data_IF_316704832944
#
_entry.id   IF_316704832944
#
_cell.length_a   1.000
_cell.length_b   1.000
_cell.length_c   1.000
_cell.angle_alpha   90.00
_cell.angle_beta   90.00
_cell.angle_gamma   90.00
#
_symmetry.space_group_name_H-M   'P 1'
#
loop_
_entity.id
_entity.type
_entity.pdbx_description
1 polymer ?
#
# COMPACT_ATOMS: atom_id res chain seq x y z
N UNK A 1 27.59 8.28 11.98
CA UNK A 1 27.64 7.90 10.08
C UNK A 1 26.37 8.97 9.10
N UNK A 2 26.43 9.32 8.64
CA UNK A 2 25.20 10.66 8.13
C UNK A 2 24.61 9.45 6.72
N UNK A 3 23.36 9.55 6.60
CA UNK A 3 22.68 8.69 5.68
C UNK A 3 21.82 9.37 5.18
N UNK A 4 21.47 9.00 3.73
CA UNK A 4 20.89 9.39 2.44
C UNK A 4 19.61 10.62 3.08
N UNK A 5 18.79 10.81 3.78
CA UNK A 5 17.70 11.63 4.57
C UNK A 5 18.52 12.55 4.86
N UNK A 6 19.60 12.73 5.81
CA UNK A 6 20.09 13.69 6.57
C UNK A 6 21.34 14.36 5.29
N UNK A 7 21.61 13.75 4.30
CA UNK A 7 22.29 14.56 2.97
C UNK A 7 21.59 15.36 2.40
N UNK A 8 20.07 14.59 2.21
CA UNK A 8 19.39 15.49 0.53
C UNK A 8 18.32 16.15 1.51
N UNK A 9 18.22 17.03 2.45
CA UNK A 9 17.31 18.15 2.86
C UNK A 9 17.47 19.10 2.10
N UNK A 10 18.41 19.67 1.34
CA UNK A 10 18.84 20.73 0.67
C UNK A 10 18.83 20.73 -0.75
N UNK A 11 18.83 19.01 -1.25
CA UNK A 11 18.88 18.67 -2.42
C UNK A 11 18.06 18.46 -3.45
N UNK A 12 17.67 18.91 -4.85
CA UNK A 12 16.62 18.58 -5.50
C UNK A 12 16.46 17.92 -6.49
N UNK A 13 15.55 17.32 -6.67
CA UNK A 13 15.10 16.47 -7.98
C UNK A 13 16.01 16.05 -9.18
N UNK A 14 16.12 17.07 -9.51
CA UNK A 14 16.85 17.69 -10.67
C UNK A 14 18.88 16.95 -10.10
N UNK A 15 19.13 17.73 -9.43
CA UNK A 15 20.23 17.43 -9.34
C UNK A 15 21.10 15.81 -8.87
N UNK A 16 19.89 15.07 -8.39
CA UNK A 16 19.91 13.23 -8.50
C UNK A 16 19.87 13.17 -9.86
N UNK A 17 18.93 13.45 -10.37
CA UNK A 17 18.47 12.72 -11.77
C UNK A 17 20.14 13.02 -12.60
N UNK A 18 20.50 14.55 -12.68
CA UNK A 18 21.55 14.63 -13.29
C UNK A 18 22.76 13.99 -12.92
N UNK A 19 23.24 13.69 -11.77
CA UNK A 19 23.92 12.81 -11.17
C UNK A 19 23.82 11.37 -11.54
N UNK A 20 22.78 10.39 -11.39
CA UNK A 20 22.19 9.61 -12.07
C UNK A 20 22.79 9.42 -13.45
N UNK A 21 21.59 10.03 -14.10
CA UNK A 21 22.61 10.13 -15.87
C UNK A 21 23.91 9.63 -16.35
N UNK A 22 24.74 10.94 -15.14
CA UNK A 22 26.14 10.95 -15.59
C UNK A 22 26.96 9.90 -15.32
N UNK A 23 26.42 9.18 -14.07
CA UNK A 23 26.75 7.62 -13.44
C UNK A 23 26.23 6.77 -14.71
N UNK A 24 25.61 6.58 -15.63
CA UNK A 24 24.87 5.04 -16.19
C UNK A 24 25.22 5.79 -17.32
N UNK A 25 26.04 6.73 -17.90
CA UNK A 25 26.76 7.18 -18.84
C UNK A 25 28.48 6.51 -18.58
N UNK A 26 28.74 6.48 -17.44
CA UNK A 26 30.11 6.04 -17.07
C UNK A 26 29.65 4.81 -17.45
N UNK A 27 28.86 3.74 -16.67
CA UNK A 27 28.60 2.82 -16.36
C UNK A 27 28.35 1.45 -18.03
N UNK A 28 27.78 2.56 -19.17
CA UNK A 28 27.76 2.38 -20.07
C UNK A 28 29.63 1.95 -20.84
N UNK A 29 30.28 2.31 -20.64
CA UNK A 29 32.04 2.50 -20.74
C UNK A 29 32.68 1.91 -20.05
N UNK A 30 32.18 1.15 -18.80
CA UNK A 30 32.96 0.62 -17.52
C UNK A 30 33.31 -0.50 -18.43
N UNK A 31 34.53 -1.07 -17.90
CA UNK A 31 35.31 -2.18 -17.80
C UNK A 31 34.84 -3.50 -17.36
N UNK A 32 34.14 -4.18 -18.44
CA UNK A 32 33.32 -5.51 -17.61
C UNK A 32 34.37 -6.57 -17.03
N UNK A 33 35.46 -6.27 -17.24
CA UNK A 33 36.68 -7.41 -16.51
C UNK A 33 37.24 -6.75 -15.02
N UNK A 34 36.21 -5.28 -14.82
CA UNK A 34 37.12 -5.16 -13.29
C UNK A 34 35.58 -4.19 -12.76
N UNK A 35 34.19 -4.74 -12.34
CA UNK A 35 33.22 -4.61 -12.40
C UNK A 35 33.00 -3.69 -10.78
N UNK A 36 32.66 -2.66 -10.91
CA UNK A 36 32.02 -1.60 -9.46
C UNK A 36 31.18 -3.03 -8.68
N UNK A 37 31.43 -2.49 -7.39
CA UNK A 37 30.66 -3.54 -6.05
C UNK A 37 29.94 -2.62 -5.22
N UNK A 38 28.82 -3.33 -5.05
CA UNK A 38 27.86 -2.91 -3.57
C UNK A 38 28.08 -4.19 -2.45
N UNK A 39 28.89 -3.35 -1.23
CA UNK A 39 28.49 -4.61 -0.10
C UNK A 39 27.11 -4.15 0.58
N UNK A 40 26.47 -5.14 0.27
CA UNK A 40 25.70 -5.59 1.16
C UNK A 40 25.45 -5.66 2.88
N UNK A 41 24.51 -5.27 3.42
CA UNK A 41 24.38 -5.25 5.07
C UNK A 41 24.59 -6.96 5.83
N UNK A 42 24.77 -7.87 5.10
CA UNK A 42 25.15 -9.14 5.24
C UNK A 42 26.89 -9.41 5.10
N UNK A 43 27.15 -8.76 4.22
CA UNK A 43 28.56 -8.60 3.70
C UNK A 43 28.62 -9.36 2.68
N UNK A 44 27.41 -9.39 1.61
CA UNK A 44 27.74 -10.08 0.31
C UNK A 44 27.71 -9.07 -0.51
N UNK A 45 28.81 -9.15 -1.33
CA UNK A 45 29.34 -8.00 -2.51
C UNK A 45 28.60 -8.87 -4.16
N UNK A 46 27.93 -7.81 -4.21
CA UNK A 46 27.12 -7.98 -5.33
C UNK A 46 28.04 -6.83 -6.56
N UNK A 47 27.90 -7.47 -7.67
CA UNK A 47 28.25 -6.39 -8.89
C UNK A 47 27.21 -5.52 -9.28
N UNK A 48 27.83 -4.30 -9.64
CA UNK A 48 26.73 -3.06 -10.32
C UNK A 48 27.42 -3.12 -11.72
N UNK A 49 26.62 -3.59 -12.79
CA UNK A 49 26.16 -3.50 -13.97
C UNK A 49 25.29 -2.73 -15.17
N UNK A 50 25.59 -2.50 -16.40
CA UNK A 50 24.06 -2.35 -17.33
C UNK A 50 23.35 -2.98 -17.28
N UNK A 51 23.33 -4.28 -16.74
CA UNK A 51 22.21 -5.43 -16.46
C UNK A 51 21.28 -5.61 -15.83
N UNK A 52 21.74 -4.80 -14.89
CA UNK A 52 20.90 -4.78 -12.99
C UNK A 52 20.91 -3.37 -13.07
N UNK A 53 21.19 -2.15 -13.81
CA UNK A 53 21.00 -0.95 -13.05
C UNK A 53 19.65 -0.44 -14.31
N UNK A 54 18.51 0.54 -13.43
CA UNK A 54 17.56 1.45 -14.14
C UNK A 54 17.40 2.14 -13.66
N UNK A 55 16.60 2.82 -14.58
CA UNK A 55 15.51 4.25 -13.71
C UNK A 55 14.50 3.68 -13.18
N UNK A 56 14.08 4.34 -12.30
CA UNK A 56 12.42 3.46 -11.66
C UNK A 56 11.98 4.81 -11.28
N UNK A 57 10.54 5.36 -11.10
CA UNK A 57 9.87 6.69 -10.94
C UNK A 57 9.54 6.56 -9.82
N UNK A 58 10.07 7.77 -9.44
CA UNK A 58 9.72 7.70 -7.66
C UNK A 58 8.35 8.07 -7.29
N UNK A 59 7.47 8.55 -8.05
CA UNK A 59 5.78 9.17 -8.21
C UNK A 59 4.68 8.28 -8.95
N UNK A 60 5.08 7.13 -8.27
CA UNK A 60 4.11 6.64 -9.39
C UNK A 60 3.87 6.24 -10.80
N UNK A 61 2.89 6.48 -11.40
CA UNK A 61 3.07 6.45 -12.93
C UNK A 61 3.85 7.65 -14.02
N UNK A 62 3.73 8.53 -12.68
CA UNK A 62 4.59 9.80 -13.22
C UNK A 62 6.29 9.10 -13.84
N UNK A 63 6.60 9.49 -14.97
CA UNK A 63 7.74 9.25 -15.71
C UNK A 63 8.90 10.27 -15.36
N UNK A 64 8.10 11.50 -15.04
CA UNK A 64 8.47 13.04 -14.91
C UNK A 64 10.03 12.69 -14.11
N UNK A 65 10.05 11.98 -12.91
CA UNK A 65 11.33 12.27 -11.96
C UNK A 65 11.36 10.45 -12.01
N UNK A 66 12.58 10.43 -11.63
CA UNK A 66 13.01 9.10 -11.68
C UNK A 66 14.49 9.14 -10.73
N UNK A 67 14.87 7.68 -9.86
CA UNK A 67 15.98 7.36 -9.41
C UNK A 67 16.53 6.28 -10.20
N UNK A 68 17.62 6.17 -10.56
CA UNK A 68 18.85 4.87 -11.14
C UNK A 68 18.52 3.66 -9.57
N UNK A 69 18.39 2.88 -9.91
CA UNK A 69 18.11 2.05 -8.91
C UNK A 69 18.88 0.68 -9.35
N UNK A 70 19.39 0.04 -8.51
CA UNK A 70 20.18 -1.53 -8.92
C UNK A 70 19.05 -2.43 -8.38
N UNK A 71 19.07 -3.56 -9.28
CA UNK A 71 17.93 -4.14 -9.15
C UNK A 71 18.42 -5.51 -8.72
N UNK A 72 17.58 -6.58 -8.20
CA UNK A 72 18.08 -7.68 -7.47
C UNK A 72 17.56 -8.95 -8.51
N UNK A 73 18.68 -9.96 -8.75
CA UNK A 73 18.90 -10.39 -9.69
C UNK A 73 18.12 -11.52 -9.72
N UNK A 74 17.34 -11.76 -8.57
CA UNK A 74 16.04 -12.60 -8.02
C UNK A 74 14.80 -12.40 -8.32
N UNK A 75 14.88 -11.02 -9.02
CA UNK A 75 13.79 -10.19 -8.82
C UNK A 75 13.55 -9.04 -9.92
N UNK A 76 14.11 -9.13 -10.95
CA UNK A 76 14.16 -7.52 -11.49
C UNK A 76 13.51 -5.81 -11.47
N UNK A 77 12.23 -6.86 -10.87
CA UNK A 77 11.11 -5.59 -10.16
C UNK A 77 11.27 -4.92 -8.97
N UNK A 78 12.43 -5.36 -8.16
CA UNK A 78 12.85 -4.86 -6.88
C UNK A 78 14.29 -4.22 -7.03
N UNK A 79 14.24 -2.85 -6.31
CA UNK A 79 15.70 -2.37 -6.08
C UNK A 79 15.90 -2.37 -4.78
N UNK A 80 17.65 -2.79 -4.83
CA UNK A 80 18.29 -3.47 -3.71
C UNK A 80 19.15 -2.15 -3.11
N UNK A 81 19.35 -0.87 -4.01
CA UNK A 81 19.80 -0.11 -3.88
C UNK A 81 19.75 1.02 -4.73
N UNK A 82 19.87 2.69 -4.15
CA UNK A 82 19.90 3.28 -5.11
C UNK A 82 20.91 4.03 -5.48
N UNK A 83 20.93 5.00 -6.23
CA UNK A 83 22.16 5.32 -6.32
C UNK A 83 21.93 6.87 -6.62
N UNK A 84 22.19 8.28 -5.16
CA UNK A 84 21.85 9.15 -4.25
C UNK A 84 23.28 9.83 -4.17
N UNK A 85 23.65 11.07 -4.21
CA UNK A 85 24.46 11.85 -4.47
C UNK A 85 25.92 11.57 -4.75
N UNK A 86 25.59 10.93 -5.79
CA UNK A 86 27.04 10.20 -6.48
C UNK A 86 28.04 8.66 -5.73
N UNK A 87 26.75 8.03 -5.20
CA UNK A 87 27.21 7.02 -3.94
C UNK A 87 25.49 6.13 -4.16
N UNK A 88 25.76 4.87 -4.49
CA UNK A 88 25.38 3.87 -4.13
C UNK A 88 25.02 3.89 -2.54
N UNK A 89 23.53 3.85 -2.28
CA UNK A 89 23.05 3.24 -1.12
C UNK A 89 22.10 2.10 -0.77
N UNK A 90 22.60 1.13 -0.24
CA UNK A 90 21.30 -0.04 0.43
C UNK A 90 20.33 0.53 0.69
N UNK A 91 19.31 -0.17 0.72
CA UNK A 91 17.72 -0.16 1.08
C UNK A 91 17.59 0.24 2.43
N UNK A 92 18.94 -0.32 3.47
CA UNK A 92 19.15 -0.26 5.06
C UNK A 92 19.62 1.02 5.02
N UNK A 93 20.28 1.44 4.36
CA UNK A 93 21.06 2.61 4.97
C UNK A 93 20.04 3.89 4.35
N UNK A 94 19.08 3.70 3.37
CA UNK A 94 18.37 4.81 3.17
C UNK A 94 16.98 4.85 4.44
N UNK A 95 16.84 3.76 4.90
CA UNK A 95 15.68 4.06 5.82
C UNK A 95 16.28 4.21 7.33
N UNK A 96 17.51 5.13 7.31
CA UNK A 96 18.38 5.03 8.41
C UNK A 96 19.05 6.34 8.59
N UNK A 97 18.72 7.11 9.60
CA UNK A 97 19.33 8.87 10.09
C UNK A 97 19.96 9.01 10.56
N UNK A 98 20.97 9.90 11.33
CA UNK A 98 21.82 10.26 12.06
C UNK A 98 21.30 11.32 12.97
N UNK A 99 20.47 11.89 12.69
CA UNK A 99 19.67 13.21 13.19
C UNK A 99 18.82 12.70 14.66
N UNK A 100 19.33 13.04 15.54
CA UNK A 100 18.68 12.76 16.80
C UNK A 100 16.87 13.46 16.66
N UNK A 101 16.91 14.31 16.03
CA UNK A 101 15.68 15.33 16.32
C UNK A 101 14.71 14.86 15.24
N UNK A 102 15.06 13.54 14.14
CA UNK A 102 13.86 13.15 13.44
C UNK A 102 13.38 11.88 14.08
N UNK A 103 12.71 11.99 15.06
CA UNK A 103 11.59 11.01 15.65
C UNK A 103 10.30 10.96 15.92
N UNK A 104 9.68 10.08 15.87
CA UNK A 104 7.92 10.18 15.80
C UNK A 104 7.71 10.58 14.24
N UNK A 105 6.31 10.82 14.24
CA UNK A 105 5.70 11.07 13.11
C UNK A 105 6.13 12.77 12.46
N UNK A 106 6.68 12.77 11.41
CA UNK A 106 7.36 13.34 10.23
C UNK A 106 6.88 13.96 9.21
N UNK A 107 6.45 14.91 8.29
CA UNK A 107 5.84 14.84 7.46
C UNK A 107 7.01 14.84 5.93
N UNK A 108 6.70 14.56 5.01
CA UNK A 108 7.63 14.07 3.96
C UNK A 108 7.18 15.75 3.39
N UNK A 109 8.48 16.53 3.08
CA UNK A 109 8.47 17.41 2.56
C UNK A 109 10.10 17.68 1.55
N UNK A 110 10.85 16.64 2.08
CA UNK A 110 12.48 16.42 1.83
C UNK A 110 12.19 15.28 0.09
N UNK A 111 13.17 15.30 -1.03
CA UNK A 111 13.67 14.47 -1.49
C UNK A 111 13.89 12.98 -1.47
N UNK A 112 14.74 13.15 0.14
CA UNK A 112 15.46 12.72 1.08
C UNK A 112 14.20 11.77 1.69
N UNK A 113 13.36 12.29 2.36
CA UNK A 113 12.02 11.79 3.04
C UNK A 113 11.09 11.24 1.65
N UNK A 114 11.00 11.69 0.97
CA UNK A 114 10.18 11.23 -0.46
C UNK A 114 10.78 9.52 -0.79
N UNK A 115 12.35 9.54 -0.48
CA UNK A 115 12.81 8.22 -0.81
C UNK A 115 12.97 7.22 0.08
N UNK A 116 13.15 7.66 1.35
CA UNK A 116 12.25 6.83 2.41
C UNK A 116 11.06 6.32 2.32
N UNK A 117 10.29 7.07 1.59
CA UNK A 117 8.78 6.60 1.55
C UNK A 117 8.87 5.94 0.56
N UNK A 118 9.33 6.01 -0.63
CA UNK A 118 9.38 4.63 -1.85
C UNK A 118 10.00 3.57 -1.19
N UNK A 119 11.15 3.65 -0.47
CA UNK A 119 11.76 2.86 0.06
C UNK A 119 10.59 1.82 0.72
N UNK A 120 9.99 2.41 1.62
CA UNK A 120 9.14 1.70 3.00
C UNK A 120 7.92 0.95 2.07
N UNK A 121 7.37 1.68 1.01
CA UNK A 121 6.14 0.99 0.65
C UNK A 121 6.57 -0.11 -0.73
N UNK A 122 7.97 0.30 -1.68
CA UNK A 122 8.03 -0.46 -2.76
C UNK A 122 8.94 -1.74 -1.89
N UNK A 123 9.82 -1.00 -1.21
CA UNK A 123 10.59 -2.26 -0.96
C UNK A 123 10.20 -3.34 0.21
N UNK A 124 10.32 -2.76 1.29
CA UNK A 124 10.33 -3.38 2.75
C UNK A 124 8.74 -3.52 2.54
N UNK A 125 7.61 -3.27 2.60
CA UNK A 125 6.04 -3.92 2.22
C UNK A 125 5.86 -4.77 1.69
N UNK A 126 5.93 -4.34 0.25
CA UNK A 126 5.70 -4.90 -1.05
C UNK A 126 6.52 -6.19 -1.07
N UNK A 127 7.92 -5.90 -0.89
CA UNK A 127 8.35 -7.48 -1.11
C UNK A 127 8.94 -8.45 0.08
N UNK A 128 9.58 -7.50 1.50
CA UNK A 128 9.17 -8.15 2.49
C UNK A 128 8.74 -8.83 3.06
N UNK A 129 7.32 -7.48 3.48
CA UNK A 129 6.39 -7.72 4.91
C UNK A 129 5.15 -8.12 4.40
N UNK A 130 4.56 -7.97 2.65
CA UNK A 130 3.37 -8.56 2.85
C UNK A 130 3.05 -9.24 2.65
N UNK A 131 1.61 -9.74 2.91
CA UNK A 131 0.79 -11.09 2.87
C UNK A 131 0.47 -11.14 1.50
N UNK A 132 0.45 -12.53 0.73
CA UNK A 132 0.28 -12.50 -0.37
C UNK A 132 -1.09 -12.38 -1.06
N UNK A 133 -2.13 -12.03 0.00
CA UNK A 133 -3.51 -12.27 0.03
C UNK A 133 -4.16 -10.85 0.02
N UNK A 134 -2.70 -9.48 0.87
CA UNK A 134 -3.54 -8.15 0.64
C UNK A 134 -2.87 -7.75 -1.11
N UNK A 135 -4.06 -6.71 -1.08
CA UNK A 135 -3.41 -5.76 -2.22
C UNK A 135 -2.60 -4.97 -2.38
N UNK A 136 -1.37 -5.03 -3.32
CA UNK A 136 -0.22 -3.72 -2.44
C UNK A 136 -0.67 -2.06 -2.78
N UNK A 137 -0.34 -1.36 -1.89
CA UNK A 137 -0.24 -0.06 -1.38
C UNK A 137 0.75 0.18 -3.19
N UNK A 138 -0.59 1.40 -3.77
CA UNK A 138 -0.11 2.06 -5.09
C UNK A 138 1.08 2.70 -4.48
N UNK A 139 1.80 3.31 -5.55
CA UNK A 139 3.24 4.39 -5.37
C UNK A 139 2.54 5.59 -5.46
N UNK A 140 2.96 6.29 -4.26
CA UNK A 140 2.37 7.51 -4.07
C UNK A 140 2.76 8.50 -4.92
N UNK A 141 1.87 9.42 -5.35
CA UNK A 141 2.30 10.77 -6.07
C UNK A 141 3.06 11.95 -5.71
N UNK A 142 3.51 12.71 -6.32
CA UNK A 142 3.85 13.49 -5.74
C UNK A 142 2.92 14.67 -4.59
N UNK A 143 1.71 15.09 -5.36
CA UNK A 143 1.45 15.75 -4.23
C UNK A 143 0.64 14.64 -3.21
N UNK A 144 0.66 13.41 -3.13
CA UNK A 144 0.06 12.92 -1.89
C UNK A 144 0.37 13.32 -0.65
N UNK A 145 -0.18 13.99 0.31
CA UNK A 145 0.03 14.03 1.78
C UNK A 145 0.85 12.63 2.48
N UNK A 146 2.11 12.55 3.09
CA UNK A 146 2.23 11.54 3.98
C UNK A 146 3.38 11.75 4.78
N UNK A 147 3.37 10.75 6.13
CA UNK A 147 4.02 10.85 7.21
C UNK A 147 5.14 9.88 7.27
N UNK A 148 5.98 9.62 7.58
CA UNK A 148 7.09 8.61 8.36
C UNK A 148 7.23 8.70 9.50
N UNK A 149 6.85 7.49 10.18
CA UNK A 149 7.08 6.90 11.55
C UNK A 149 8.59 6.82 11.88
N UNK A 150 9.57 7.85 12.30
CA UNK A 150 10.59 7.10 12.74
C UNK A 150 10.78 6.93 14.33
N UNK A 151 11.68 5.90 14.46
CA UNK A 151 11.85 5.24 15.77
C UNK A 151 13.36 4.78 16.00
N UNK A 152 13.90 5.30 17.04
CA UNK A 152 16.03 5.01 17.21
C UNK A 152 16.29 4.88 16.04
N UNK A 153 16.72 6.27 15.15
CA UNK A 153 16.92 6.49 14.33
C UNK A 153 16.70 5.97 12.68
N UNK A 154 15.87 4.68 12.53
CA UNK A 154 15.01 4.13 11.64
C UNK A 154 13.90 4.60 11.44
N UNK A 155 13.35 4.51 10.15
CA UNK A 155 11.65 4.62 9.75
C UNK A 155 11.53 3.48 9.84
N UNK A 156 10.28 3.11 10.08
CA UNK A 156 9.93 2.13 10.79
C UNK A 156 8.02 1.88 10.12
N UNK A 157 7.65 2.91 9.80
CA UNK A 157 6.30 2.74 9.09
C UNK A 157 6.00 4.51 8.21
N UNK A 158 4.91 4.51 7.89
CA UNK A 158 4.16 5.30 7.11
C UNK A 158 2.31 5.62 7.17
N UNK A 159 2.10 6.67 6.58
CA UNK A 159 0.77 6.56 6.34
C UNK A 159 0.34 7.74 5.21
N UNK A 160 -0.27 7.55 4.38
CA UNK A 160 -0.28 8.69 3.44
C UNK A 160 -1.83 8.96 3.02
N UNK A 161 -2.27 10.14 3.00
CA UNK A 161 -3.58 10.70 2.74
C UNK A 161 -3.75 11.12 1.52
N UNK A 162 -4.79 10.87 0.65
CA UNK A 162 -5.25 11.85 -0.57
C UNK A 162 -6.41 12.78 0.33
N UNK A 163 -5.95 13.66 -0.28
CA UNK A 163 -6.70 15.28 0.45
C UNK A 163 -8.06 15.73 -0.42
N UNK A 164 -9.27 16.46 0.96
CA UNK A 164 -10.34 16.43 0.07
C UNK A 164 -10.18 17.05 -1.18
N UNK A 165 -10.96 16.97 -2.47
CA UNK A 165 -10.54 17.60 -3.98
C UNK A 165 -9.41 17.39 -4.95
N UNK A 166 -9.01 15.92 -4.38
CA UNK A 166 -8.10 15.82 -5.09
C UNK A 166 -7.83 14.57 -6.02
N UNK A 167 -7.94 14.63 -7.20
CA UNK A 167 -8.25 13.64 -8.02
C UNK A 167 -8.30 12.43 -8.17
N UNK A 168 -9.54 11.14 -7.92
CA UNK A 168 -9.04 9.72 -8.08
C UNK A 168 -8.30 9.17 -8.25
N UNK A 169 -8.25 9.52 -10.10
CA UNK A 169 -6.98 9.14 -10.87
C UNK A 169 -7.14 10.22 -12.46
N UNK A 170 -5.19 10.36 -12.59
CA UNK A 170 -6.01 11.30 -13.52
C UNK A 170 -6.50 11.53 -15.13
N UNK A 171 -7.06 9.72 -15.85
CA UNK A 171 -8.03 10.03 -16.42
C UNK A 171 -9.89 9.88 -16.02
N UNK A 172 -9.87 10.11 -14.31
CA UNK A 172 -11.21 10.43 -13.80
C UNK A 172 -11.99 12.01 -13.70
N UNK A 173 -12.76 12.56 -13.62
CA UNK A 173 -13.21 13.85 -12.92
C UNK A 173 -13.68 13.33 -11.62
N UNK A 174 -14.09 12.28 -11.03
CA UNK A 174 -13.67 12.14 -9.69
C UNK A 174 -13.05 12.96 -8.90
N UNK A 175 -13.50 13.49 -7.97
CA UNK A 175 -12.43 13.95 -6.78
C UNK A 175 -12.75 13.51 -5.36
N UNK A 176 -11.79 13.10 -4.87
CA UNK A 176 -12.13 12.33 -3.20
C UNK A 176 -13.00 13.61 -2.19
N UNK A 177 -13.79 13.32 -1.72
CA UNK A 177 -14.91 13.80 -1.14
C UNK A 177 -15.06 14.35 0.31
N UNK A 178 -13.84 13.65 0.79
CA UNK A 178 -13.60 13.98 2.38
C UNK A 178 -11.80 13.37 1.97
N UNK A 179 -11.26 13.84 3.38
CA UNK A 179 -9.74 13.22 3.35
C UNK A 179 -9.69 11.52 3.72
N UNK A 180 -8.85 10.68 2.71
CA UNK A 180 -8.66 9.61 2.86
C UNK A 180 -7.32 8.83 3.40
N UNK A 181 -7.18 8.56 4.49
CA UNK A 181 -6.17 7.70 4.96
C UNK A 181 -5.79 6.20 3.48
N UNK A 182 -4.82 6.78 2.69
CA UNK A 182 -4.60 5.90 1.69
C UNK A 182 -3.81 4.46 1.61
N UNK A 183 -3.25 4.67 2.50
CA UNK A 183 -2.15 3.85 2.76
C UNK A 183 -1.38 4.09 4.52
N UNK A 184 -1.44 2.58 5.07
CA UNK A 184 -0.90 2.81 6.34
C UNK A 184 -0.13 1.29 6.40
N UNK A 185 1.25 1.90 6.84
CA UNK A 185 2.56 0.85 7.07
C UNK A 185 3.08 0.65 8.19
N UNK A 186 3.11 -0.43 8.72
CA UNK A 186 4.36 -0.21 10.36
C UNK A 186 4.89 -1.86 9.93
N UNK A 187 6.40 -1.72 9.65
CA UNK A 187 7.48 -2.67 9.89
C UNK A 187 7.18 -3.85 10.69
N UNK A 188 7.11 -5.14 10.87
CA UNK A 188 6.84 -6.33 11.17
C UNK A 188 7.22 -5.77 12.35
N UNK A 189 8.74 -5.75 13.05
CA UNK A 189 9.51 -5.84 14.45
C UNK A 189 8.81 -4.30 15.23
N UNK A 190 8.49 -3.64 14.42
CA UNK A 190 7.64 -2.56 14.97
C UNK A 190 6.28 -2.36 15.32
N UNK A 191 5.59 -3.55 14.74
CA UNK A 191 3.82 -3.93 15.34
C UNK A 191 3.47 -4.14 16.92
N UNK A 192 2.52 -3.65 17.20
CA UNK A 192 2.19 -4.09 18.44
C UNK A 192 2.22 -3.23 19.61
N UNK A 193 2.95 -2.11 19.05
CA UNK A 193 4.02 -0.85 19.88
C UNK A 193 3.13 0.00 20.30
N UNK A 194 1.80 0.11 19.52
CA UNK A 194 0.67 1.07 19.54
C UNK A 194 0.91 2.01 18.19
N UNK A 195 1.96 1.71 17.52
CA UNK A 195 2.53 2.60 16.31
C UNK A 195 1.28 3.09 15.13
N UNK A 196 0.16 2.08 14.85
CA UNK A 196 -1.03 2.18 14.29
C UNK A 196 -2.09 3.22 14.80
N UNK A 197 -1.95 3.05 16.25
CA UNK A 197 -3.19 3.94 16.73
C UNK A 197 -2.61 5.25 16.99
N UNK A 198 -1.15 5.56 17.05
CA UNK A 198 -0.28 6.87 16.75
C UNK A 198 -0.71 7.54 15.45
N UNK A 199 -0.50 6.91 14.64
CA UNK A 199 -0.97 7.54 13.01
C UNK A 199 -2.55 7.97 12.65
N UNK A 200 -3.29 6.94 13.58
CA UNK A 200 -4.91 7.11 13.06
C UNK A 200 -4.86 8.63 13.81
N UNK A 201 -4.62 8.72 14.78
CA UNK A 201 -4.66 10.02 16.20
C UNK A 201 -4.02 11.16 15.05
N UNK A 202 -2.96 10.75 15.17
CA UNK A 202 -1.94 11.92 14.14
C UNK A 202 -3.02 12.23 12.83
N UNK A 203 -3.49 11.46 12.25
CA UNK A 203 -4.50 11.60 10.95
C UNK A 203 -5.98 12.56 11.26
N UNK A 204 -6.54 11.78 12.47
CA UNK A 204 -7.56 12.47 12.76
C UNK A 204 -6.74 14.21 13.30
N UNK A 205 -6.59 14.38 14.17
CA UNK A 205 -5.99 15.71 14.64
C UNK A 205 -5.55 16.30 12.92
N UNK A 206 -5.09 15.89 12.21
CA UNK A 206 -4.44 16.53 10.81
C UNK A 206 -5.48 17.12 10.16
N UNK A 207 -6.50 16.22 9.97
CA UNK A 207 -7.31 16.71 9.23
C UNK A 207 -9.07 17.23 9.74
N UNK A 208 -8.87 18.46 9.61
CA UNK A 208 -10.39 18.92 10.35
C UNK A 208 -11.82 18.51 9.67
N UNK A 209 -12.29 18.04 9.85
CA UNK A 209 -13.83 17.84 9.53
C UNK A 209 -14.81 16.79 9.53
N UNK A 210 -15.86 16.62 9.58
CA UNK A 210 -17.10 15.82 10.38
C UNK A 210 -16.92 14.26 9.81
N UNK A 211 -16.02 13.96 8.53
CA UNK A 211 -15.62 12.78 8.36
C UNK A 211 -14.69 12.74 7.53
N UNK A 212 -14.07 11.82 8.06
CA UNK A 212 -12.71 10.87 8.30
C UNK A 212 -12.36 9.46 7.65
N UNK A 213 -12.21 9.37 5.91
CA UNK A 213 -12.12 8.00 5.80
C UNK A 213 -10.51 7.36 5.54
N UNK A 214 -10.84 5.99 5.43
CA UNK A 214 -9.97 5.13 5.40
C UNK A 214 -10.40 4.02 4.76
N UNK A 215 -8.92 4.10 3.10
CA UNK A 215 -9.29 3.37 2.05
C UNK A 215 -9.51 1.56 2.43
N UNK A 216 -10.35 0.98 1.82
CA UNK A 216 -11.18 0.53 1.53
C UNK A 216 -10.51 -0.61 0.58
N UNK A 217 -9.88 -2.13 0.90
CA UNK A 217 -9.95 -2.82 2.10
C UNK A 217 -10.01 -2.59 3.18
N UNK A 218 -10.09 -2.52 4.14
CA UNK A 218 -9.51 -2.08 5.55
C UNK A 218 -9.24 -3.92 5.93
N UNK A 219 -7.83 -3.76 6.66
CA UNK A 219 -7.05 -4.94 7.10
C UNK A 219 -7.81 -5.24 8.71
N UNK A 220 -8.03 -6.64 8.89
CA UNK A 220 -8.87 -6.69 10.59
C UNK A 220 -7.46 -6.30 11.34
N UNK A 221 -6.47 -5.89 11.05
CA UNK A 221 -5.54 -5.04 12.04
C UNK A 221 -5.92 -3.83 11.78
N UNK A 222 -6.33 -3.16 10.90
CA UNK A 222 -7.19 -1.61 11.07
C UNK A 222 -8.77 -1.65 11.53
N UNK A 223 -8.87 -2.83 11.44
CA UNK A 223 -10.01 -2.00 12.50
C UNK A 223 -10.14 -2.53 13.93
N UNK A 224 -9.00 -3.51 14.37
CA UNK A 224 -8.33 -3.13 15.60
C UNK A 224 -7.82 -2.32 16.22
N UNK A 225 -6.97 -1.25 15.24
CA UNK A 225 -6.77 0.03 15.38
C UNK A 225 -8.07 0.91 15.70
N UNK A 226 -8.75 0.97 14.61
CA UNK A 226 -10.20 1.52 15.14
C UNK A 226 -11.03 1.50 16.09
N UNK A 227 -10.84 0.21 16.50
CA UNK A 227 -11.96 0.02 17.52
C UNK A 227 -11.01 0.48 18.67
N UNK A 228 -10.00 0.37 18.94
CA UNK A 228 -8.92 0.87 20.19
C UNK A 228 -9.08 2.76 20.01
N UNK A 229 -9.23 2.94 19.13
CA UNK A 229 -9.71 4.50 19.02
C UNK A 229 -10.75 4.96 19.49
N UNK A 230 -11.78 4.34 19.33
CA UNK A 230 -13.17 4.69 19.82
C UNK A 230 -13.64 4.21 21.11
N UNK A 231 -12.74 3.52 21.72
CA UNK A 231 -12.50 3.04 23.11
C UNK A 231 -12.01 4.20 23.58
N UNK A 232 -11.05 4.91 23.28
CA UNK A 232 -10.51 6.35 23.54
C UNK A 232 -10.83 7.25 23.41
N UNK A 233 -12.28 7.44 22.43
CA UNK A 233 -12.68 8.65 21.84
C UNK A 233 -14.41 7.74 21.49
N UNK A 234 -15.19 8.03 22.37
CA UNK A 234 -16.70 7.67 21.90
C UNK A 234 -17.55 8.29 21.29
N UNK A 235 -16.73 9.98 21.23
CA UNK A 235 -17.63 11.20 20.59
C UNK A 235 -17.46 11.20 19.14
N UNK A 236 -16.62 10.03 18.60
CA UNK A 236 -16.23 10.12 17.55
C UNK A 236 -16.56 8.77 16.66
N UNK A 237 -17.75 8.52 16.76
CA UNK A 237 -18.46 7.05 16.46
C UNK A 237 -18.51 7.67 15.18
N UNK A 238 -19.25 8.79 14.62
CA UNK A 238 -19.72 8.95 13.57
C UNK A 238 -18.53 9.85 12.49
N UNK A 239 -17.15 9.73 13.02
CA UNK A 239 -15.93 10.54 12.06
C UNK A 239 -15.56 9.66 11.25
N UNK A 240 -15.36 8.31 11.63
CA UNK A 240 -14.46 7.26 11.02
C UNK A 240 -15.48 6.28 9.77
N UNK A 241 -14.58 6.32 8.70
CA UNK A 241 -15.88 5.32 7.20
C UNK A 241 -14.28 4.57 6.44
N UNK A 242 -15.20 3.69 6.44
CA UNK A 242 -14.68 2.71 5.29
C UNK A 242 -14.85 3.45 3.82
N UNK A 243 -13.47 3.83 2.80
CA UNK A 243 -14.29 4.47 1.83
C UNK A 243 -13.94 3.73 1.21
N UNK A 244 -14.83 3.28 -0.02
CA UNK A 244 -14.67 3.33 -1.83
C UNK A 244 -14.46 4.24 -2.62
N UNK A 245 -13.97 4.21 -3.55
CA UNK A 245 -13.88 5.40 -4.70
C UNK A 245 -13.28 6.44 -4.24
N UNK A 246 -14.33 7.85 -4.33
CA UNK A 246 -14.02 8.63 -4.01
C UNK A 246 -14.86 9.73 -2.17
N UNK A 247 -15.41 8.58 -2.48
CA UNK A 247 -15.93 8.34 -0.76
C UNK A 247 -17.02 8.82 -0.48
N UNK A 248 -18.07 9.07 -1.72
CA UNK A 248 -19.55 9.72 -1.65
C UNK A 248 -20.11 8.93 -0.88
N UNK A 249 -21.56 9.26 -0.43
CA UNK A 249 -22.81 9.37 0.43
C UNK A 249 -22.76 7.42 0.39
N UNK A 250 -23.08 6.96 -0.94
CA UNK A 250 -23.04 5.42 -1.27
C UNK A 250 -22.16 5.02 -1.37
N UNK A 251 -20.70 5.40 -0.99
CA UNK A 251 -19.36 4.87 -1.33
C UNK A 251 -18.24 4.66 -0.13
N UNK A 252 -19.45 5.13 0.70
CA UNK A 252 -18.89 5.10 2.51
C UNK A 252 -19.51 4.57 3.71
N UNK A 253 -19.02 3.47 4.31
CA UNK A 253 -19.42 2.87 5.59
C UNK A 253 -18.72 3.41 6.89
N UNK A 254 -19.90 3.30 7.87
CA UNK A 254 -19.34 3.51 9.07
C UNK A 254 -18.50 2.69 9.97
N UNK A 255 -17.14 3.23 10.54
CA UNK A 255 -16.25 1.92 11.32
C UNK A 255 -16.83 1.40 12.09
N UNK A 256 -17.38 2.03 13.15
CA UNK A 256 -18.20 1.83 14.26
C UNK A 256 -19.12 0.58 14.15
N UNK A 257 -20.30 1.07 13.28
CA UNK A 257 -21.41 0.30 12.54
C UNK A 257 -20.90 -1.04 12.28
N UNK A 258 -19.73 -1.00 11.60
CA UNK A 258 -19.14 -2.02 10.74
C UNK A 258 -18.53 -3.36 11.96
N UNK A 259 -18.02 -2.26 12.75
CA UNK A 259 -16.84 -3.36 13.78
C UNK A 259 -18.19 -3.87 14.90
N UNK A 260 -19.06 -3.24 15.34
CA UNK A 260 -20.58 -3.64 16.27
C UNK A 260 -20.72 -5.00 15.30
N UNK A 261 -21.49 -4.92 14.01
CA UNK A 261 -21.60 -6.64 13.23
C UNK A 261 -20.75 -7.15 13.15
N UNK A 262 -19.30 -6.55 12.78
CA UNK A 262 -18.45 -7.68 13.19
C UNK A 262 -18.27 -8.93 14.68
N UNK A 263 -18.21 -7.76 15.73
CA UNK A 263 -18.08 -8.43 17.16
C UNK A 263 -19.92 -9.08 17.32
N UNK A 264 -20.57 -9.12 16.93
CA UNK A 264 -21.52 -10.00 16.85
C UNK A 264 -21.80 -11.25 16.19
N UNK A 265 -21.05 -11.04 14.83
CA UNK A 265 -21.07 -12.07 13.73
C UNK A 265 -20.04 -13.03 14.82
N UNK A 266 -18.91 -12.61 15.31
CA UNK A 266 -17.96 -13.47 16.41
C UNK A 266 -18.81 -14.03 17.07
N UNK A 267 -19.23 -13.69 18.07
CA UNK A 267 -20.12 -13.85 19.05
C UNK A 267 -21.04 -14.98 18.82
N UNK A 268 -22.09 -15.11 17.73
CA UNK A 268 -22.49 -15.87 16.85
C UNK A 268 -21.93 -17.26 16.72
N UNK A 269 -20.52 -16.95 16.17
CA UNK A 269 -19.74 -18.48 15.48
C UNK A 269 -18.94 -19.36 16.51
N UNK A 270 -18.68 -17.94 17.72
CA UNK A 270 -18.05 -18.59 19.01
C UNK A 270 -19.21 -19.25 19.73
N UNK A 271 -20.31 -19.40 19.98
CA UNK A 271 -21.21 -19.56 20.49
C UNK A 271 -21.95 -21.22 19.76
N UNK A 272 -21.77 -21.02 18.37
CA UNK A 272 -21.90 -21.90 17.70
C UNK A 272 -21.13 -23.25 17.54
N UNK A 273 -19.76 -22.57 17.73
CA UNK A 273 -18.64 -23.75 18.10
C UNK A 273 -18.62 -24.39 19.38
N UNK A 274 -18.81 -23.79 20.29
CA UNK A 274 -19.03 -24.05 21.71
C UNK A 274 -20.31 -24.82 22.27
N UNK A 275 -21.22 -25.22 21.63
CA UNK A 275 -22.42 -26.06 21.31
C UNK A 275 -22.03 -27.24 20.21
N UNK A 276 -21.35 -27.06 19.48
CA UNK A 276 -20.90 -28.28 19.06
C UNK A 276 -19.73 -29.13 19.61
N UNK A 277 -18.61 -28.62 20.70
CA UNK A 277 -17.84 -28.64 21.30
C UNK A 277 -19.28 -29.54 22.72
N UNK A 278 -19.72 -29.20 22.78
CA UNK A 278 -20.31 -29.41 24.40
C UNK A 278 -21.27 -30.80 23.66
N UNK A 279 -21.68 -31.28 22.18
CA UNK A 279 -22.53 -32.18 21.65
C UNK A 279 -21.54 -33.15 21.69
N UNK A 280 -20.71 -32.80 21.32
CA UNK A 280 -19.47 -34.35 21.14
C UNK A 280 -18.61 -34.53 22.48
N UNK A 281 -18.74 -33.66 23.91
CA UNK A 281 -18.28 -34.15 25.13
C UNK A 281 -19.10 -34.49 25.61
N UNK A 282 -20.49 -34.48 24.91
CA UNK A 282 -21.53 -35.13 25.81
C UNK A 282 -21.97 -36.72 24.89
N UNK A 283 -21.73 -36.63 23.55
CA UNK A 283 -21.54 -37.97 23.01
C UNK A 283 -20.59 -39.06 23.53
N UNK A 284 -19.42 -38.49 23.64
CA UNK A 284 -18.31 -39.76 24.87
C UNK A 284 -18.46 -39.95 25.71
N UNK A 285 -18.93 -39.02 26.70
CA UNK A 285 -19.45 -39.81 28.23
C UNK A 285 -20.70 -40.92 28.18
N UNK A 286 -21.70 -40.40 26.92
CA UNK A 286 -22.19 -41.55 27.15
C UNK A 286 -21.74 -42.45 26.37
N UNK A 287 -21.36 -42.73 25.36
CA UNK A 287 -20.11 -44.39 25.01
C UNK A 287 -19.70 -44.69 25.80
N UNK A 288 -18.72 -44.19 27.14
CA UNK A 288 -18.34 -45.01 27.80
C UNK A 288 -18.68 -45.30 29.10
N UNK A 289 -20.40 -44.68 28.83
CA UNK A 289 -21.51 -44.93 29.95
C UNK A 289 -22.46 -45.90 29.98
N UNK A 290 -21.70 -46.46 28.21
CA UNK A 290 -23.03 -47.77 27.51
C UNK A 290 -22.14 -48.90 28.17
N UNK A 291 -20.63 -49.50 28.31
CA UNK A 291 -19.82 -50.57 28.33
C UNK A 291 -20.23 -50.95 29.36
N UNK A 292 -21.01 -51.32 30.44
CA UNK A 292 -20.98 -51.77 31.80
C UNK A 292 -22.69 -52.46 31.91
N UNK A 293 -22.57 -53.45 30.90
CA UNK A 293 -24.03 -54.08 30.77
C UNK A 293 -23.81 -55.36 30.06
N UNK A 294 -22.88 -56.28 30.67
CA UNK A 294 -22.47 -57.88 29.51
C UNK A 294 -23.51 -58.28 29.18
N UNK A 295 -23.58 -59.53 27.90
CA UNK A 295 -23.94 -60.79 28.27
C UNK A 295 -23.80 -61.70 26.50
N UNK A 296 -22.91 -62.29 26.22
CA UNK A 296 -22.96 -63.52 25.47
C UNK A 296 -23.34 -63.84 24.34
N UNK A 297 -23.01 -64.05 23.10
CA UNK A 297 -23.55 -64.57 22.02
C UNK A 297 -22.66 -66.24 21.78
N UNK A 298 -23.08 -66.57 21.69
CA UNK A 298 -23.07 -68.72 21.48
C UNK A 298 -22.40 -68.94 20.09
N UNK A 299 -21.73 -69.52 19.57
CA UNK A 299 -20.98 -70.03 18.34
C UNK A 299 -21.89 -71.82 18.28
N UNK A 300 -21.46 -72.55 17.16
CA UNK A 300 -21.53 -71.91 15.61
C UNK A 300 -22.50 -73.39 14.95
N UNK A 301 -22.33 -73.37 13.68
CA UNK A 301 -21.66 -73.98 13.06
C UNK A 301 -21.56 -74.08 11.45
N UNK A 302 -20.34 -74.69 11.06
CA UNK A 302 -19.74 -74.86 9.48
C UNK A 302 -20.26 -75.48 8.71
N UNK A 303 -19.85 -75.48 7.34
CA UNK A 303 -19.21 -76.30 6.60
C UNK A 303 -18.36 -75.78 5.43
N UNK A 304 -17.05 -75.74 5.49
CA UNK A 304 -16.11 -76.63 4.52
C UNK A 304 -16.74 -76.56 2.85
N UNK A 305 -16.06 -76.49 1.81
CA UNK A 305 -14.42 -76.01 0.92
C UNK A 305 -14.95 -75.95 -0.07
N UNK A 306 -14.19 -75.10 -1.14
CA UNK A 306 -12.68 -75.39 -1.78
C UNK A 306 -12.33 -74.07 -2.31
N UNK A 307 -11.05 -73.84 -2.65
CA UNK A 307 -10.57 -73.37 -3.87
C UNK A 307 -9.80 -73.57 -5.08
N UNK A 308 -9.41 -73.49 -6.36
CA UNK A 308 -8.53 -72.41 -6.33
C UNK A 308 -7.97 -71.27 -7.59
N UNK A 309 -7.26 -70.29 -7.45
CA UNK A 309 -6.55 -69.65 -8.46
C UNK A 309 -6.90 -68.84 -9.57
N UNK A 310 -6.00 -67.79 -10.03
CA UNK A 310 -4.73 -66.95 -9.65
C UNK A 310 -4.73 -65.81 -10.93
N UNK A 311 -3.45 -65.15 -10.15
CA UNK A 311 -3.48 -63.71 -10.96
C UNK A 311 -3.83 -62.59 -11.56
N UNK A 312 -3.40 -61.46 -11.34
CA UNK A 312 -2.26 -60.66 -12.25
C UNK A 312 -2.66 -59.25 -11.47
N UNK A 313 -0.77 -58.67 -11.06
CA UNK A 313 0.09 -58.05 -11.68
C UNK A 313 -0.22 -56.31 -11.37
N UNK A 314 1.07 -56.04 -11.22
CA UNK A 314 1.29 -54.62 -10.94
C UNK A 314 1.40 -53.81 -12.41
N UNK A 315 0.75 -52.23 -12.30
CA UNK A 315 1.97 -51.89 -13.00
C UNK A 315 0.74 -50.44 -12.78
N UNK A 316 0.91 -49.37 -11.95
CA UNK A 316 1.30 -48.03 -12.96
C UNK A 316 1.07 -47.22 -14.52
N UNK A 317 0.50 -45.95 -14.15
CA UNK A 317 0.58 -45.26 -15.02
C UNK A 317 0.77 -43.56 -14.81
N UNK A 318 1.84 -43.05 -15.48
CA UNK A 318 1.91 -42.04 -15.25
C UNK A 318 2.20 -41.18 -16.14
N UNK A 319 1.25 -39.63 -15.79
CA UNK A 319 1.12 -39.21 -17.76
C UNK A 319 0.18 -38.70 -17.96
N UNK A 320 -0.73 -38.12 -18.36
CA UNK A 320 -1.26 -36.99 -19.73
C UNK A 320 -1.28 -35.52 -19.61
N UNK A 321 -0.62 -35.00 -20.69
CA UNK A 321 -0.46 -33.86 -20.96
C UNK A 321 -1.86 -33.24 -21.25
N UNK A 322 -2.43 -32.33 -21.00
CA UNK A 322 -2.88 -31.47 -22.32
C UNK A 322 -3.86 -31.75 -23.40
N UNK A 323 -5.47 -31.25 -23.00
CA UNK A 323 -5.94 -30.80 -24.03
C UNK A 323 -7.04 -29.59 -23.83
N UNK A 324 -6.53 -28.60 -24.92
CA UNK A 324 -7.01 -26.97 -25.20
C UNK A 324 -8.40 -27.27 -24.81
N UNK A 325 -9.33 -26.07 -24.04
CA UNK A 325 -10.61 -26.67 -24.69
C UNK A 325 -10.70 -24.58 -24.56
N UNK A 326 -11.30 -24.14 -25.86
CA UNK A 326 -11.32 -22.65 -25.98
C UNK A 326 -12.70 -22.34 -25.76
N UNK A 327 -12.99 -21.38 -24.72
CA UNK A 327 -14.12 -20.52 -24.23
C UNK A 327 -14.79 -19.04 -24.67
N UNK A 328 -14.24 -18.65 -26.12
CA UNK A 328 -14.72 -17.41 -26.91
C UNK A 328 -15.57 -16.28 -26.28
N UNK A 329 -15.28 -15.58 -25.41
CA UNK A 329 -16.04 -14.00 -25.05
C UNK A 329 -15.68 -12.90 -26.17
N UNK A 330 -16.53 -12.79 -27.30
CA UNK A 330 -16.63 -11.31 -27.85
C UNK A 330 -16.69 -10.10 -26.85
N UNK A 331 -16.82 -9.15 -26.65
CA UNK A 331 -17.07 -7.62 -26.03
C UNK A 331 -18.34 -7.28 -27.35
N UNK A 332 -19.61 -6.97 -27.49
CA UNK A 332 -20.11 -6.03 -27.92
C UNK A 332 -19.81 -4.73 -29.01
N UNK A 333 -20.20 -4.72 -29.60
CA UNK A 333 -19.64 -3.10 -30.38
C UNK A 333 -20.24 -1.74 -30.08
N UNK A 334 -19.45 -0.67 -30.63
CA UNK A 334 -19.69 0.61 -30.26
C UNK A 334 -21.26 1.34 -31.41
N UNK A 335 -21.38 2.03 -31.44
CA UNK A 335 -22.44 2.94 -31.90
C UNK A 335 -22.09 4.22 -31.91
N UNK A 336 -21.63 4.77 -32.99
CA UNK A 336 -21.13 6.11 -33.63
C UNK A 336 -21.90 6.68 -34.09
N UNK A 337 -22.37 7.84 -33.70
CA UNK A 337 -23.22 8.66 -34.25
C UNK A 337 -22.82 9.66 -35.60
N UNK A 338 -23.35 9.81 -36.39
CA UNK A 338 -23.21 9.74 -37.83
C UNK A 338 -22.56 11.21 -38.40
N UNK A 339 -21.92 11.70 -39.16
CA UNK A 339 -20.80 12.66 -40.02
C UNK A 339 -22.01 13.46 -40.51
N UNK A 340 -22.18 14.87 -40.09
CA UNK A 340 -23.11 15.47 -40.64
C UNK A 340 -22.14 16.94 -41.02
N UNK A 341 -22.59 17.21 -42.42
CA UNK A 341 -22.14 18.33 -43.18
C UNK A 341 -22.26 19.79 -42.77
N UNK A 342 -20.93 20.24 -43.29
CA UNK A 342 -20.46 21.64 -42.84
C UNK A 342 -21.75 22.89 -43.14
N UNK A 343 -21.76 23.48 -42.14
CA UNK A 343 -22.36 25.15 -42.20
C UNK A 343 -21.71 25.70 -41.02
N UNK A 344 -20.82 27.16 -42.40
CA UNK A 344 -20.11 28.17 -41.68
C UNK A 344 -20.97 29.13 -40.70
N UNK A 345 -20.74 29.25 -39.14
CA UNK A 345 -21.58 30.36 -39.04
C UNK A 345 -19.83 31.42 -38.41
N UNK A 346 -19.84 32.22 -38.94
CA UNK A 346 -18.79 33.48 -38.53
C UNK A 346 -19.59 34.20 -37.16
N UNK A 347 -18.87 33.80 -35.91
CA UNK A 347 -19.26 35.09 -34.84
C UNK A 347 -17.76 35.53 -34.31
N UNK A 348 -17.42 36.66 -34.86
CA UNK A 348 -16.71 37.54 -33.81
C UNK A 348 -17.12 37.66 -32.62
N UNK A 349 -15.59 37.07 -32.26
CA UNK A 349 -15.97 37.37 -30.61
C UNK A 349 -14.81 38.67 -30.01
N UNK A 350 -15.00 39.57 -29.67
CA UNK A 350 -13.96 40.39 -29.24
C UNK A 350 -12.93 40.19 -28.16
N UNK A 351 -11.59 40.36 -28.58
CA UNK A 351 -10.43 40.46 -28.29
C UNK A 351 -10.62 41.85 -26.67
N UNK A 352 -10.23 41.28 -25.41
CA UNK A 352 -10.20 41.80 -24.42
C UNK A 352 -8.70 43.01 -23.96
N UNK A 353 -8.83 44.08 -23.51
CA UNK A 353 -7.45 44.75 -24.08
C UNK A 353 -6.46 43.85 -22.60
N UNK A 354 -5.28 44.02 -22.67
CA UNK A 354 -4.48 43.72 -21.64
C UNK A 354 -4.22 44.83 -20.55
N UNK A 355 -3.92 44.51 -19.53
CA UNK A 355 -3.51 45.36 -18.54
C UNK A 355 -2.19 45.86 -18.10
N UNK A 356 -2.12 47.05 -18.08
CA UNK A 356 -0.84 48.28 -18.72
C UNK A 356 -0.47 47.83 -17.04
N UNK A 357 1.04 47.82 -17.00
CA UNK A 357 1.99 47.82 -15.77
C UNK A 357 1.62 48.74 -14.60
N UNK A 358 1.79 48.14 -13.49
CA UNK A 358 1.52 48.36 -12.15
C UNK A 358 3.00 49.47 -11.19
N UNK A 359 2.76 51.01 -12.54
CA UNK A 359 3.30 51.97 -11.08
C UNK A 359 2.34 52.87 -11.25
N UNK A 360 1.63 53.61 -10.38
CA UNK A 360 1.00 54.38 -9.79
C UNK A 360 -0.16 54.60 -8.76
N UNK A 361 -0.25 53.66 -7.99
CA UNK A 361 -0.82 53.67 -6.85
C UNK A 361 -0.10 54.17 -5.02
N UNK A 362 0.73 54.55 -5.25
CA UNK A 362 0.54 55.59 -4.16
C UNK A 362 0.94 56.89 -3.91
N UNK A 363 -0.57 57.84 -4.12
CA UNK A 363 -1.08 59.14 -4.04
C UNK A 363 -2.27 59.51 -3.89
N UNK A 364 -2.98 58.61 -3.35
CA UNK A 364 -4.25 58.52 -3.25
C UNK A 364 -4.75 58.15 -1.65
N UNK A 365 -3.98 58.12 -1.06
CA UNK A 365 -4.45 57.47 0.57
C UNK A 365 -4.22 58.22 1.26
N UNK A 366 -3.78 59.23 1.66
CA UNK A 366 -3.63 60.66 2.54
C UNK A 366 -4.17 62.00 2.42
N UNK A 367 -5.64 61.74 1.87
CA UNK A 367 -6.53 62.44 2.36
C UNK A 367 -8.10 62.33 2.60
N UNK A 368 -7.72 61.38 3.46
CA UNK A 368 -9.17 61.19 4.35
C UNK A 368 -9.33 60.41 6.17
N UNK A 369 -7.76 61.61 6.45
CA UNK A 369 -8.20 61.69 8.08
C UNK A 369 -7.62 63.00 7.83
N UNK A 370 -8.00 63.93 8.32
CA UNK A 370 -8.41 65.55 8.85
C UNK A 370 -10.12 65.76 8.49
N UNK A 371 -10.52 65.35 9.11
CA UNK A 371 -11.85 65.83 9.82
C UNK A 371 -12.22 65.55 10.94
N UNK A 372 -11.72 65.37 12.05
CA UNK A 372 -12.17 65.51 13.16
C UNK A 372 -10.95 65.98 14.44
N UNK A 373 -10.66 67.68 14.10
CA UNK A 373 -10.30 68.64 15.46
C UNK A 373 -10.64 69.77 14.77
#
# INVERSE_FOLDING_TARGET
>A
MTFPVDLLADVSQEQLEKSAHEYMNTLLYSNPDAPERLTLPDSTQVTISVSNVGFTPLYGQSDKRRVLARFSPSNTMVAMALYLLDRWWTVEDILRTADPARRGLLPVDTVGERIVLYVLNRYIYREKERSSEETPFLCHEEKDHAKILWDDGEAVGFYSVKPAGSLYNPFSSGTYQLPVMDSIFVRKGHRGKGSGLLMLKDFVLSFPGDSLGLKYPLSQSMYQVCKKYLHQYPESTDLLWEVKRTGGPHQRTNIASKIQVMDLSEHHSRKERQQLEDEELNDEEQTEKGEEFGVKVTVPEEISAERPDTAEQKLSAKGAELQEERGSDRPSEDEEPPVGQHRSHRNRRKVPPTPKSTKQREHRTMKKKRKHH
#
